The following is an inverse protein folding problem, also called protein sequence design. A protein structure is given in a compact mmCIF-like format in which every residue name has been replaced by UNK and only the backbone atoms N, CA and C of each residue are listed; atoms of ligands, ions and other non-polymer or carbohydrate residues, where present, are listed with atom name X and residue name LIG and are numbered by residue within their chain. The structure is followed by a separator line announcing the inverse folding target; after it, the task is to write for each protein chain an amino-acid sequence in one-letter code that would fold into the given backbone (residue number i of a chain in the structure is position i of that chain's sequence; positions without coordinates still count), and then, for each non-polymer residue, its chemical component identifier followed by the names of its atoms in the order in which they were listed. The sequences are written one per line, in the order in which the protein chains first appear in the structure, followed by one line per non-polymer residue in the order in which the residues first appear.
data_IF_698553130518
#
_entry.id   IF_698553130518
#
_cell.length_a   1.000
_cell.length_b   1.000
_cell.length_c   1.000
_cell.angle_alpha   90.00
_cell.angle_beta   90.00
_cell.angle_gamma   90.00
#
_symmetry.space_group_name_H-M   'P 1'
#
loop_
_entity.id
_entity.type
_entity.pdbx_description
1 polymer ?
#
# COMPACT_ATOMS: atom_id res chain seq x y z
N UNK A 1 -17.63 -15.31 -15.68
CA UNK A 1 -17.30 -14.79 -14.14
C UNK A 1 -16.75 -16.46 -13.72
N UNK A 2 -15.73 -15.30 -13.08
CA UNK A 2 -14.88 -16.51 -12.39
C UNK A 2 -14.92 -16.54 -10.24
N UNK A 3 -14.80 -17.52 -10.61
CA UNK A 3 -14.88 -17.64 -8.65
C UNK A 3 -13.45 -17.49 -7.78
N UNK A 4 -13.16 -16.64 -7.38
CA UNK A 4 -11.92 -16.73 -6.06
C UNK A 4 -12.15 -17.55 -4.86
N UNK A 5 -11.37 -18.36 -4.31
CA UNK A 5 -11.32 -19.00 -3.04
C UNK A 5 -10.65 -17.65 -2.54
N UNK A 6 -11.38 -16.89 -1.36
CA UNK A 6 -10.94 -15.65 -0.77
C UNK A 6 -10.21 -16.38 0.99
N UNK A 7 -10.08 -17.69 0.89
CA UNK A 7 -9.17 -18.30 2.26
C UNK A 7 -8.10 -19.12 1.57
N UNK A 8 -8.03 -19.35 0.44
CA UNK A 8 -6.43 -19.73 -0.47
C UNK A 8 -5.36 -18.54 0.65
N UNK A 9 -4.50 -19.52 0.37
CA UNK A 9 -2.78 -18.69 0.79
C UNK A 9 -2.51 -18.19 2.00
N UNK A 10 -2.37 -16.87 1.93
CA UNK A 10 -2.40 -15.63 2.96
C UNK A 10 -4.08 -15.76 3.35
N UNK A 11 -5.18 -15.68 2.49
CA UNK A 11 -6.23 -16.14 3.47
C UNK A 11 -6.88 -14.47 3.89
N UNK A 12 -6.38 -13.25 3.62
CA UNK A 12 -6.35 -12.23 4.13
C UNK A 12 -7.03 -10.85 2.71
N UNK A 13 -7.18 -9.84 3.57
CA UNK A 13 -7.65 -8.93 2.53
C UNK A 13 -7.04 -8.85 1.60
N UNK A 14 -5.90 -9.22 1.23
CA UNK A 14 -5.01 -8.64 -0.11
C UNK A 14 -5.76 -9.50 -1.04
N UNK A 15 -6.53 -10.43 -1.48
CA UNK A 15 -7.20 -11.60 -2.18
C UNK A 15 -7.97 -10.37 -2.77
N UNK A 16 -9.03 -10.19 -1.73
CA UNK A 16 -10.34 -9.39 -2.43
C UNK A 16 -9.54 -8.33 -2.88
N UNK A 17 -8.98 -7.44 -2.79
CA UNK A 17 -8.50 -6.19 -3.16
C UNK A 17 -8.12 -6.23 -4.62
N UNK A 18 -7.17 -6.99 -4.80
CA UNK A 18 -6.69 -7.56 -5.64
C UNK A 18 -7.61 -8.41 -7.16
N UNK A 19 -8.40 -9.07 -6.27
CA UNK A 19 -9.42 -10.22 -7.47
C UNK A 19 -10.44 -8.47 -8.01
N UNK A 20 -11.27 -7.77 -6.88
CA UNK A 20 -12.21 -6.69 -7.66
C UNK A 20 -11.22 -5.91 -8.41
N UNK A 21 -9.79 -5.67 -8.43
CA UNK A 21 -9.02 -4.66 -9.27
C UNK A 21 -8.84 -5.19 -10.72
N UNK A 22 -8.41 -6.03 -10.53
CA UNK A 22 -8.08 -7.27 -11.79
C UNK A 22 -9.35 -7.62 -12.39
N UNK A 23 -10.72 -8.18 -11.75
CA UNK A 23 -11.97 -7.77 -12.32
C UNK A 23 -11.88 -6.72 -13.19
N UNK A 24 -11.95 -5.53 -12.74
CA UNK A 24 -12.19 -4.17 -13.40
C UNK A 24 -11.59 -4.21 -14.47
N UNK A 25 -10.42 -4.06 -14.49
CA UNK A 25 -9.03 -4.21 -15.61
C UNK A 25 -9.62 -4.80 -16.49
N UNK A 26 -9.96 -6.52 -16.51
CA UNK A 26 -10.30 -7.38 -17.09
C UNK A 26 -11.39 -7.70 -17.66
N UNK A 27 -12.66 -6.93 -17.13
CA UNK A 27 -13.92 -6.47 -17.59
C UNK A 27 -14.41 -7.92 -17.05
N UNK A 28 -14.07 -8.83 -16.75
CA UNK A 28 -14.48 -10.23 -16.16
C UNK A 28 -14.91 -9.95 -14.85
N UNK A 29 -16.20 -10.34 -14.19
CA UNK A 29 -16.66 -10.66 -12.98
C UNK A 29 -16.41 -11.52 -12.45
N UNK A 30 -16.27 -11.47 -10.74
CA UNK A 30 -15.43 -12.52 -10.16
C UNK A 30 -16.52 -12.06 -8.98
N UNK A 31 -16.53 -13.98 -8.61
CA UNK A 31 -17.31 -13.45 -7.21
C UNK A 31 -16.34 -14.32 -6.29
N UNK A 32 -15.70 -13.80 -5.36
CA UNK A 32 -15.16 -13.95 -3.87
C UNK A 32 -15.77 -14.73 -2.88
N UNK A 33 -15.80 -16.07 -2.27
CA UNK A 33 -15.94 -16.79 -1.46
C UNK A 33 -14.89 -17.20 -0.29
N UNK A 34 -15.66 -17.12 0.88
CA UNK A 34 -14.67 -18.00 1.86
C UNK A 34 -13.88 -16.31 2.41
N UNK A 35 -14.27 -15.41 1.84
CA UNK A 35 -13.36 -13.68 2.56
C UNK A 35 -12.97 -13.97 3.97
N UNK A 36 -11.64 -14.01 4.07
CA UNK A 36 -10.93 -13.78 5.67
C UNK A 36 -11.59 -15.06 6.54
N UNK A 37 -11.61 -16.26 5.78
CA UNK A 37 -12.25 -17.25 6.59
C UNK A 37 -11.30 -17.55 7.62
N UNK A 38 -9.98 -17.82 7.97
CA UNK A 38 -8.89 -18.07 8.67
C UNK A 38 -8.31 -16.93 9.62
N UNK A 39 -9.28 -15.67 9.52
CA UNK A 39 -8.50 -14.64 10.30
C UNK A 39 -9.65 -14.74 11.77
N UNK A 40 -8.87 -13.93 12.62
CA UNK A 40 -9.66 -14.02 13.90
C UNK A 40 -11.11 -13.11 13.85
N UNK A 41 -11.37 -12.22 13.02
CA UNK A 41 -12.31 -11.44 12.51
C UNK A 41 -12.81 -11.73 10.98
N UNK A 42 -13.44 -13.34 10.44
CA UNK A 42 -13.98 -13.40 9.22
C UNK A 42 -14.72 -12.51 8.53
N UNK A 43 -14.72 -12.57 7.57
CA UNK A 43 -15.72 -11.68 6.44
C UNK A 43 -14.99 -10.12 6.48
N UNK A 44 -16.06 -9.14 5.62
CA UNK A 44 -15.65 -7.83 4.86
C UNK A 44 -15.27 -7.38 6.35
N UNK A 45 -14.14 -6.62 7.16
CA UNK A 45 -13.89 -5.36 7.63
C UNK A 45 -14.49 -4.19 6.67
N UNK A 46 -14.86 -2.99 7.09
CA UNK A 46 -15.00 -1.36 6.65
C UNK A 46 -14.30 -1.11 5.55
N UNK A 47 -12.86 -1.34 6.03
CA UNK A 47 -11.91 -0.74 4.88
C UNK A 47 -12.09 -2.17 3.72
N UNK A 48 -12.73 -3.16 3.85
CA UNK A 48 -12.67 -3.83 2.73
C UNK A 48 -13.71 -4.09 1.46
N UNK A 49 -15.08 -3.20 2.50
CA UNK A 49 -16.06 -2.88 2.07
C UNK A 49 -16.00 -0.86 1.22
N UNK A 50 -15.08 -0.94 1.74
CA UNK A 50 -14.64 0.82 1.07
C UNK A 50 -13.79 0.93 0.05
N UNK A 51 -12.64 -0.41 -0.24
CA UNK A 51 -11.87 -0.76 -1.51
C UNK A 51 -12.89 -1.07 -2.47
N UNK A 52 -13.50 -1.50 -2.31
CA UNK A 52 -14.54 -2.73 -3.55
C UNK A 52 -15.21 -1.41 -3.38
N UNK A 53 -15.94 -0.79 -2.77
CA UNK A 53 -16.62 0.81 -3.01
C UNK A 53 -16.41 1.63 -3.91
N UNK A 54 -15.07 1.64 -4.00
CA UNK A 54 -13.98 2.51 -4.65
C UNK A 54 -13.85 2.21 -6.03
N UNK A 55 -13.60 0.76 -6.02
CA UNK A 55 -12.94 0.27 -7.36
C UNK A 55 -14.22 0.44 -8.24
N UNK A 56 -15.59 -0.11 -7.43
CA UNK A 56 -16.68 0.00 -8.43
C UNK A 56 -17.57 0.97 -9.06
N UNK A 57 -17.06 2.66 -8.09
CA UNK A 57 -17.43 3.63 -8.27
C UNK A 57 -16.59 3.99 -10.07
N UNK A 58 -15.57 3.55 -10.32
CA UNK A 58 -14.32 3.40 -11.41
C UNK A 58 -15.17 2.97 -12.63
N UNK A 59 -15.42 1.44 -12.59
CA UNK A 59 -16.45 1.19 -13.57
C UNK A 59 -17.73 0.44 -13.15
N UNK A 60 -18.28 1.41 -12.79
CA UNK A 60 -19.61 1.28 -12.56
C UNK A 60 -19.98 -0.23 -12.03
N UNK A 61 -19.41 -0.70 -11.20
CA UNK A 61 -19.71 -2.03 -11.29
C UNK A 61 -20.92 -2.20 -10.10
N UNK A 62 -21.73 -3.66 -10.36
CA UNK A 62 -22.82 -4.06 -9.71
C UNK A 62 -22.09 -5.08 -8.99
N UNK A 63 -22.75 -4.96 -7.39
CA UNK A 63 -22.07 -5.16 -6.51
C UNK A 63 -23.20 -6.53 -5.22
N UNK A 64 -22.77 -7.68 -5.17
CA UNK A 64 -23.86 -8.07 -4.43
C UNK A 64 -22.75 -8.77 -2.94
N UNK A 65 -23.73 -8.78 -1.94
CA UNK A 65 -22.78 -9.23 -0.65
C UNK A 65 -22.25 -8.26 -0.12
N UNK A 66 -22.14 -7.14 -0.64
CA UNK A 66 -20.76 -5.93 -0.15
C UNK A 66 -21.27 -4.98 1.33
N UNK A 67 -21.47 -6.12 2.31
CA UNK A 67 -21.87 -5.47 3.68
C UNK A 67 -20.76 -6.02 4.66
N UNK A 68 -20.63 -5.15 5.75
CA UNK A 68 -19.95 -5.87 6.97
C UNK A 68 -19.91 -7.10 7.14
N UNK A 69 -19.08 -8.09 7.41
CA UNK A 69 -18.44 -9.70 7.86
C UNK A 69 -19.60 -10.79 7.14
N UNK A 70 -19.38 -9.79 5.52
CA UNK A 70 -19.89 -10.91 4.03
C UNK A 70 -18.60 -11.48 4.07
N UNK A 71 -19.12 -12.82 3.44
CA UNK A 71 -18.17 -13.71 3.88
C UNK A 71 -17.99 -14.20 1.92
N UNK A 72 -18.90 -13.85 1.13
CA UNK A 72 -18.77 -13.60 -0.31
C UNK A 72 -19.62 -12.22 -0.98
N UNK A 73 -19.00 -11.84 -1.57
CA UNK A 73 -19.43 -11.22 -2.52
C UNK A 73 -19.29 -11.22 -4.31
N UNK A 74 -20.30 -10.83 -4.92
CA UNK A 74 -20.01 -11.18 -6.74
C UNK A 74 -19.93 -9.43 -7.01
N UNK A 75 -18.83 -9.35 -7.71
CA UNK A 75 -18.49 -8.04 -8.39
C UNK A 75 -18.42 -8.11 -9.62
N UNK A 76 -19.09 -7.23 -10.69
CA UNK A 76 -19.44 -7.26 -12.04
C UNK A 76 -19.05 -5.91 -12.52
N UNK A 77 -18.15 -5.83 -13.26
CA UNK A 77 -17.21 -4.34 -13.83
C UNK A 77 -18.41 -4.20 -14.62
N UNK A 78 -18.24 -3.11 -14.64
CA UNK A 78 -18.91 -2.42 -16.52
C UNK A 78 -17.57 -1.37 -16.94
N UNK A 79 -17.72 -1.01 -18.12
CA UNK A 79 -16.61 -0.06 -19.00
C UNK A 79 -15.95 0.84 -17.73
N UNK A 80 -14.81 0.81 -17.96
CA UNK A 80 -13.69 2.18 -16.77
C UNK A 80 -14.27 3.32 -17.34
N UNK A 81 -14.28 4.51 -16.53
CA UNK A 81 -14.41 5.85 -16.62
C UNK A 81 -13.47 6.18 -15.69
N UNK A 82 -13.18 8.41 -15.80
CA UNK A 82 -12.99 8.93 -14.89
C UNK A 82 -13.67 8.52 -13.90
N UNK A 83 -13.40 9.07 -12.55
CA UNK A 83 -14.39 9.13 -11.49
C UNK A 83 -13.35 10.14 -10.38
N UNK A 84 -14.22 11.29 -9.67
CA UNK A 84 -13.99 11.95 -8.61
C UNK A 84 -14.89 11.43 -7.56
N UNK A 85 -14.46 10.24 -6.23
CA UNK A 85 -14.61 10.11 -5.46
C UNK A 85 -14.34 10.22 -3.89
N UNK A 86 -15.28 10.48 -2.88
CA UNK A 86 -15.14 10.45 -1.70
C UNK A 86 -15.06 9.14 -1.08
N UNK A 87 -14.76 8.30 -0.25
CA UNK A 87 -14.79 7.29 0.62
C UNK A 87 -14.14 7.50 2.24
N UNK A 88 -15.53 7.12 3.36
CA UNK A 88 -15.26 7.33 4.20
C UNK A 88 -15.96 5.37 5.03
N UNK A 89 -14.40 5.32 5.49
CA UNK A 89 -14.72 3.67 6.37
C UNK A 89 -15.70 3.74 7.32
N UNK A 90 -16.03 5.16 8.08
CA UNK A 90 -16.53 5.13 9.39
C UNK A 90 -15.41 5.03 10.66
N UNK A 91 -14.08 4.84 10.42
CA UNK A 91 -13.21 3.86 11.28
C UNK A 91 -12.11 4.27 10.83
N UNK A 92 -11.27 3.49 11.33
CA UNK A 92 -9.45 3.90 11.47
C UNK A 92 -9.07 2.66 10.33
N UNK A 93 -9.99 2.30 9.17
CA UNK A 93 -9.26 0.98 8.11
C UNK A 93 -8.07 2.10 7.42
N UNK A 94 -7.31 0.81 6.98
CA UNK A 94 -6.14 1.49 5.75
C UNK A 94 -6.38 2.58 5.04
N UNK A 95 -6.21 3.79 4.98
CA UNK A 95 -6.49 4.58 3.88
C UNK A 95 -5.55 3.88 2.47
N UNK A 96 -3.81 3.42 2.23
CA UNK A 96 -3.07 3.15 1.74
C UNK A 96 -3.69 1.43 1.31
N UNK A 97 -4.40 0.67 2.03
CA UNK A 97 -5.06 -0.27 1.27
C UNK A 97 -6.31 -0.44 0.80
N UNK A 98 -6.67 0.84 0.91
CA UNK A 98 -8.11 1.33 -0.47
C UNK A 98 -7.86 1.87 -1.31
N UNK A 99 -6.61 2.79 -1.44
CA UNK A 99 -5.83 3.37 -2.37
C UNK A 99 -4.71 1.97 -3.62
N UNK A 100 -4.34 1.13 -2.75
CA UNK A 100 -3.93 -0.28 -3.34
C UNK A 100 -5.44 -1.01 -4.04
N UNK A 101 -6.34 -0.50 -4.03
CA UNK A 101 -7.51 -1.72 -4.74
C UNK A 101 -8.04 -0.46 -5.65
N UNK A 102 -7.67 0.97 -5.53
CA UNK A 102 -8.51 1.95 -6.40
C UNK A 102 -7.41 2.35 -7.46
N UNK A 103 -5.98 2.69 -7.22
CA UNK A 103 -5.30 3.05 -7.94
C UNK A 103 -4.56 2.07 -9.07
N UNK A 104 -4.17 0.77 -9.42
CA UNK A 104 -4.80 0.31 -10.43
C UNK A 104 -6.09 0.53 -11.40
N UNK A 105 -7.38 0.65 -11.07
CA UNK A 105 -7.96 0.79 -11.93
C UNK A 105 -7.78 2.55 -12.43
N UNK A 106 -7.36 3.16 -11.70
CA UNK A 106 -7.66 4.56 -11.92
C UNK A 106 -6.39 4.95 -13.16
N UNK A 107 -4.99 3.87 -12.78
CA UNK A 107 -4.34 4.66 -13.76
C UNK A 107 -4.43 4.40 -15.23
N UNK A 108 -5.34 3.41 -15.43
CA UNK A 108 -5.54 3.19 -16.89
C UNK A 108 -6.95 4.48 -17.55
N UNK A 109 -7.21 5.25 -16.43
CA UNK A 109 -8.69 6.17 -16.88
C UNK A 109 -8.61 7.67 -15.99
N UNK A 110 -7.81 7.97 -15.18
CA UNK A 110 -7.35 8.98 -14.57
C UNK A 110 -8.71 8.93 -13.23
N UNK A 111 -8.60 10.03 -12.54
CA UNK A 111 -9.67 10.32 -11.32
C UNK A 111 -9.07 11.10 -9.92
N UNK A 112 -9.75 11.33 -9.50
CA UNK A 112 -9.02 11.46 -7.81
C UNK A 112 -10.22 10.92 -6.81
N UNK A 113 -9.41 10.33 -5.51
CA UNK A 113 -10.25 10.18 -4.61
C UNK A 113 -9.87 11.12 -3.42
N UNK A 114 -11.21 11.22 -2.57
CA UNK A 114 -10.30 11.51 -1.18
C UNK A 114 -10.87 10.45 -0.11
N UNK A 115 -9.84 9.70 1.02
CA UNK A 115 -10.12 8.86 1.53
C UNK A 115 -10.17 9.14 2.70
N UNK A 116 -11.10 8.97 3.88
CA UNK A 116 -11.16 9.24 5.43
C UNK A 116 -10.56 7.83 6.13
N UNK A 117 -9.82 7.85 7.10
CA UNK A 117 -9.38 7.03 7.96
C UNK A 117 -8.48 6.73 8.87
N UNK A 118 -7.48 5.44 8.71
CA UNK A 118 -6.15 5.79 9.52
C UNK A 118 -4.76 5.57 7.62
N UNK A 119 -4.56 6.84 8.49
CA UNK A 119 -3.10 7.01 7.28
C UNK A 119 -1.71 6.18 8.00
N UNK A 120 -1.86 6.17 9.90
CA UNK A 120 -0.70 5.06 10.13
C UNK A 120 -1.32 3.83 11.02
N UNK A 121 -1.61 3.19 10.61
CA UNK A 121 -2.05 1.93 11.08
C UNK A 121 -1.37 0.67 10.84
N UNK A 122 -1.50 -0.37 12.00
CA UNK A 122 -0.62 -1.84 12.02
C UNK A 122 -1.07 -2.38 10.71
N UNK A 123 -0.46 -3.76 10.23
CA UNK A 123 -0.77 -4.56 9.11
C UNK A 123 -1.21 -3.86 7.74
N UNK A 124 -0.80 -3.02 8.01
CA UNK A 124 -0.83 -2.04 6.69
C UNK A 124 0.34 -0.93 6.35
N UNK A 125 0.62 -0.57 5.33
CA UNK A 125 1.40 0.35 5.00
C UNK A 125 0.78 1.88 5.84
N UNK A 126 1.93 2.48 5.56
CA UNK A 126 1.65 4.39 6.00
C UNK A 126 1.70 4.59 4.87
N UNK A 127 0.79 5.60 4.70
CA UNK A 127 0.68 6.73 3.76
C UNK A 127 2.16 7.57 3.05
N UNK A 128 2.86 7.47 4.35
CA UNK A 128 4.58 8.16 3.34
C UNK A 128 5.19 6.96 2.88
N UNK A 129 4.74 5.61 3.26
CA UNK A 129 5.44 4.67 2.37
C UNK A 129 4.74 4.68 1.02
N UNK A 130 3.63 4.58 1.45
CA UNK A 130 2.64 4.37 -0.34
C UNK A 130 2.59 5.59 -1.23
N UNK A 131 3.83 6.90 -0.77
CA UNK A 131 3.84 8.10 -1.38
C UNK A 131 5.44 7.76 -2.21
N UNK A 132 5.61 7.54 -0.92
CA UNK A 132 7.65 7.59 -1.50
C UNK A 132 8.18 6.79 -2.27
N UNK A 133 7.49 5.38 -1.38
CA UNK A 133 8.51 4.15 -1.77
C UNK A 133 7.14 3.69 -2.99
N UNK A 134 6.16 2.99 -2.55
CA UNK A 134 5.22 2.44 -3.69
C UNK A 134 4.71 3.47 -4.32
N UNK A 135 4.38 4.76 -4.61
CA UNK A 135 4.36 5.30 -5.66
C UNK A 135 5.83 5.63 -6.83
N UNK A 136 6.77 5.54 -6.25
CA UNK A 136 7.95 5.71 -6.90
C UNK A 136 8.23 4.56 -8.54
N UNK A 137 8.15 3.61 -7.94
CA UNK A 137 7.98 3.01 -9.41
C UNK A 137 7.22 3.13 -10.35
N UNK A 138 5.89 3.44 -9.93
CA UNK A 138 4.72 3.86 -11.37
C UNK A 138 5.21 5.53 -11.18
N UNK A 139 5.90 6.47 -10.62
CA UNK A 139 6.19 7.99 -11.51
C UNK A 139 7.17 7.49 -12.01
N UNK A 140 7.90 6.87 -12.13
CA UNK A 140 9.29 6.58 -12.76
C UNK A 140 9.09 5.79 -14.26
N UNK A 141 8.01 4.76 -13.90
CA UNK A 141 7.34 4.47 -15.44
C UNK A 141 6.00 5.15 -15.75
N UNK A 142 6.67 6.44 -15.90
CA UNK A 142 5.62 7.22 -16.13
C UNK A 142 4.29 8.00 -15.81
N UNK A 143 3.88 7.26 -14.50
CA UNK A 143 2.42 7.68 -13.95
C UNK A 143 2.60 8.92 -12.93
N UNK A 144 1.64 9.70 -13.46
CA UNK A 144 1.17 11.06 -12.59
C UNK A 144 0.28 10.52 -11.74
N UNK A 145 0.90 10.37 -10.55
CA UNK A 145 0.20 10.15 -8.89
C UNK A 145 0.53 11.31 -8.39
N UNK A 146 -0.44 12.63 -7.97
CA UNK A 146 -0.20 13.10 -7.04
C UNK A 146 -0.90 12.39 -5.38
N UNK A 147 -0.10 12.56 -3.94
CA UNK A 147 -0.79 12.01 -2.76
C UNK A 147 -0.72 13.41 -1.72
N UNK A 148 -1.93 14.08 -1.71
CA UNK A 148 -2.23 15.13 -0.34
C UNK A 148 -2.64 14.56 1.09
N UNK A 149 -1.54 14.43 1.96
CA UNK A 149 -1.95 13.92 3.46
C UNK A 149 -2.90 15.76 3.85
N UNK A 150 -4.40 15.73 3.81
CA UNK A 150 -5.28 16.72 4.53
C UNK A 150 -4.84 16.35 6.27
N UNK A 151 -4.76 15.73 6.48
CA UNK A 151 -5.09 15.17 7.99
C UNK A 151 -4.53 13.41 8.34
N UNK A 152 -3.52 13.54 9.25
CA UNK A 152 -3.03 12.28 10.01
C UNK A 152 -4.23 11.28 10.77
N UNK A 153 -3.90 10.01 10.89
CA UNK A 153 -5.29 9.63 11.26
C UNK A 153 -4.38 7.81 11.79
N UNK A 154 -4.89 7.69 13.20
CA UNK A 154 -4.03 6.64 14.10
C UNK A 154 -5.22 5.75 14.64
N UNK A 155 -4.76 4.59 14.65
CA UNK A 155 -6.32 3.93 15.60
C UNK A 155 -6.36 4.56 17.21
N UNK A 156 -7.33 4.49 17.59
CA UNK A 156 -8.84 3.32 17.31
C UNK A 156 -9.66 4.54 16.22
N UNK A 157 -9.41 5.96 16.55
CA UNK A 157 -10.02 6.90 15.48
C UNK A 157 -10.21 7.11 14.41
N UNK A 158 -9.11 6.67 13.87
CA UNK A 158 -8.94 7.22 12.40
C UNK A 158 -8.64 8.68 12.48
N UNK A 159 -9.84 9.44 11.31
CA UNK A 159 -9.58 10.53 11.03
C UNK A 159 -8.72 11.25 10.38
N UNK A 160 -7.53 10.81 9.80
CA UNK A 160 -7.01 11.44 8.50
C UNK A 160 -7.67 11.41 7.27
N UNK A 161 -6.97 12.04 6.67
CA UNK A 161 -7.87 12.25 5.35
C UNK A 161 -6.89 12.64 4.09
N UNK A 162 -6.87 11.76 3.24
CA UNK A 162 -5.81 11.94 1.63
C UNK A 162 -6.30 11.92 0.84
N UNK A 163 -5.98 12.78 -0.13
CA UNK A 163 -6.40 13.05 -1.91
C UNK A 163 -5.12 12.19 -2.55
N UNK A 164 -6.17 11.99 -3.35
CA UNK A 164 -4.92 10.67 -4.25
C UNK A 164 -5.48 11.31 -5.71
N UNK A 165 -4.90 12.22 -6.61
CA UNK A 165 -5.19 12.33 -8.41
C UNK A 165 -4.37 11.92 -9.27
N UNK A 166 -4.88 11.34 -9.56
CA UNK A 166 -4.18 10.34 -11.25
C UNK A 166 -4.52 10.76 -12.16
N UNK A 167 -3.43 11.18 -13.46
CA UNK A 167 -4.12 11.46 -14.40
C UNK A 167 -3.53 10.28 -15.48
N UNK A 168 -4.82 10.11 -16.49
CA UNK A 168 -4.52 9.24 -17.38
C UNK A 168 -3.06 9.53 -18.20
N UNK A 169 -2.88 8.50 -18.31
CA UNK A 169 -1.26 7.86 -19.03
C UNK A 169 -1.13 6.33 -19.67
N UNK A 170 -0.06 6.46 -19.84
CA UNK A 170 0.59 5.04 -21.07
C UNK A 170 2.09 4.88 -19.85
N UNK A 171 1.57 4.01 -19.19
CA UNK A 171 2.95 3.73 -18.55
C UNK A 171 4.14 2.63 -18.95
N UNK A 172 4.92 2.88 -19.04
CA UNK A 172 6.06 2.32 -19.71
C UNK A 172 6.06 0.76 -18.76
N UNK A 173 7.00 -0.22 -18.91
CA UNK A 173 7.18 -1.01 -18.12
C UNK A 173 7.98 -1.17 -16.74
N UNK A 174 7.32 -1.96 -15.83
CA UNK A 174 7.47 -1.02 -14.42
C UNK A 174 9.53 -1.64 -14.13
N UNK A 175 9.86 -0.51 -14.05
CA UNK A 175 11.27 -1.08 -13.62
C UNK A 175 12.01 -0.50 -12.16
N UNK A 176 12.93 -0.56 -11.92
CA UNK A 176 12.83 0.19 -10.65
C UNK A 176 14.25 1.06 -11.01
N UNK A 177 14.40 2.58 -10.46
CA UNK A 177 15.22 3.17 -10.89
C UNK A 177 16.20 2.94 -9.76
N UNK A 178 17.32 3.28 -10.55
CA UNK A 178 17.92 3.43 -9.93
C UNK A 178 18.99 4.46 -8.40
N UNK A 179 18.88 4.09 -7.70
CA UNK A 179 18.77 4.76 -6.14
C UNK A 179 19.94 5.62 -6.10
N UNK A 180 19.78 7.44 -6.16
CA UNK A 180 20.56 7.93 -5.51
C UNK A 180 20.70 7.57 -3.88
N UNK A 181 22.59 7.89 -3.45
CA UNK A 181 23.00 7.52 -2.15
C UNK A 181 22.68 8.71 -1.57
N UNK A 182 21.21 8.15 -1.49
CA UNK A 182 20.32 9.07 0.28
C UNK A 182 19.26 8.48 0.60
N UNK A 183 19.14 8.49 1.99
CA UNK A 183 18.25 8.00 2.15
C UNK A 183 16.65 9.11 2.80
N UNK A 184 15.54 8.68 2.95
CA UNK A 184 14.13 9.59 3.30
C UNK A 184 13.86 9.56 4.42
N UNK A 185 13.05 10.32 5.45
CA UNK A 185 12.66 10.00 6.56
C UNK A 185 11.62 10.75 6.72
N UNK A 186 10.19 10.52 6.74
CA UNK A 186 9.25 11.36 7.12
C UNK A 186 9.24 10.95 8.74
N UNK A 187 9.26 12.32 9.68
CA UNK A 187 8.95 11.56 10.87
C UNK A 187 7.14 12.50 11.53
N UNK A 188 6.46 11.59 11.87
CA UNK A 188 4.99 12.78 11.94
C UNK A 188 4.23 12.44 13.20
N UNK A 189 3.47 13.21 13.51
CA UNK A 189 2.65 12.87 15.06
C UNK A 189 1.76 13.47 14.51
N UNK A 190 0.54 13.67 15.58
CA UNK A 190 -0.90 14.26 15.50
C UNK A 190 -1.33 13.94 16.96
N UNK A 191 -1.75 15.04 17.68
CA UNK A 191 -1.87 15.35 18.73
C UNK A 191 -1.03 15.04 20.04
N UNK A 192 0.43 15.23 19.67
CA UNK A 192 1.56 14.75 20.75
C UNK A 192 2.39 16.27 20.12
N UNK A 193 3.48 16.22 21.71
CA UNK A 193 4.52 17.17 21.59
C UNK A 193 5.11 17.55 20.22
N UNK A 194 5.34 18.78 20.01
CA UNK A 194 6.33 19.01 18.20
C UNK A 194 8.00 18.08 18.79
N UNK A 195 8.66 17.91 20.13
CA UNK A 195 9.46 17.71 20.36
C UNK A 195 9.52 15.83 20.01
N UNK A 196 8.54 15.21 20.20
CA UNK A 196 8.11 13.40 19.24
C UNK A 196 8.61 13.37 17.47
N UNK A 197 8.52 14.17 17.17
CA UNK A 197 9.33 14.27 15.58
C UNK A 197 10.36 14.39 15.53
N UNK A 198 10.60 15.41 16.44
CA UNK A 198 12.30 15.62 16.18
C UNK A 198 13.15 14.59 16.88
N UNK A 199 12.62 13.93 17.95
CA UNK A 199 13.54 13.18 18.32
C UNK A 199 13.51 11.59 17.55
N UNK A 200 12.32 11.16 16.87
CA UNK A 200 12.24 9.99 16.27
C UNK A 200 13.45 10.46 15.00
N UNK A 201 12.94 11.26 14.58
CA UNK A 201 14.30 11.43 13.17
C UNK A 201 15.00 11.86 13.70
N UNK A 202 15.77 12.45 14.35
CA UNK A 202 17.09 12.35 14.89
C UNK A 202 17.68 10.61 15.50
N UNK A 203 17.19 9.90 16.12
CA UNK A 203 17.39 9.25 16.56
C UNK A 203 17.21 8.06 15.13
N UNK A 204 16.42 8.41 14.41
CA UNK A 204 16.82 7.18 12.76
C UNK A 204 17.79 7.97 11.53
N UNK A 205 18.05 8.71 12.27
CA UNK A 205 19.17 9.77 11.08
C UNK A 205 20.55 9.17 12.24
N UNK A 206 20.58 9.73 12.96
CA UNK A 206 21.47 8.64 13.47
C UNK A 206 22.09 7.01 13.31
N UNK A 207 21.06 6.77 13.39
CA UNK A 207 21.11 4.61 12.58
C UNK A 207 21.49 4.81 11.33
N UNK A 208 20.87 5.46 10.72
CA UNK A 208 21.22 5.68 9.18
C UNK A 208 22.58 6.14 8.56
N UNK A 209 22.53 7.14 9.35
CA UNK A 209 24.12 7.59 8.97
C UNK A 209 25.48 6.58 9.90
N UNK A 210 25.21 5.89 10.76
CA UNK A 210 25.99 4.91 11.47
C UNK A 210 26.50 3.65 10.18
N UNK A 211 25.31 3.08 9.87
CA UNK A 211 24.97 1.66 9.24
C UNK A 211 25.36 1.77 7.35
N UNK A 212 25.01 2.81 6.85
CA UNK A 212 24.46 2.68 5.53
C UNK A 212 25.41 4.59 4.93
N UNK A 213 25.75 5.05 6.11
CA UNK A 213 26.95 6.53 5.74
C UNK A 213 26.23 7.12 4.77
N UNK A 214 24.88 6.96 4.66
CA UNK A 214 24.37 7.99 3.61
C UNK A 214 23.65 9.34 4.24
N UNK A 215 23.45 10.18 3.50
CA UNK A 215 22.67 11.64 3.87
C UNK A 215 21.78 11.61 3.71
N UNK A 216 20.82 12.15 4.65
CA UNK A 216 19.17 11.62 4.96
C UNK A 216 18.22 13.32 4.95
N UNK A 217 17.28 13.34 3.72
CA UNK A 217 16.62 13.99 3.44
C UNK A 217 15.52 14.00 4.92
N UNK A 218 15.16 14.67 5.64
CA UNK A 218 13.97 14.70 6.81
C UNK A 218 12.98 15.92 6.46
N UNK A 219 11.77 15.11 6.60
CA UNK A 219 10.24 15.77 7.05
C UNK A 219 9.81 15.43 7.61
N UNK A 220 9.79 16.56 8.83
CA UNK A 220 9.08 16.68 10.03
C UNK A 220 7.62 16.70 10.40
N UNK A 221 6.67 16.46 10.31
CA UNK A 221 5.05 16.37 10.32
C UNK A 221 4.77 16.39 11.24
N UNK A 222 4.76 17.47 11.82
CA UNK A 222 3.75 17.74 13.31
C UNK A 222 2.19 18.32 13.15
N UNK A 223 1.23 17.55 13.84
CA UNK A 223 -0.28 18.28 13.57
C UNK A 223 -0.76 18.65 14.77
N UNK A 224 -1.46 19.95 15.20
CA UNK A 224 -1.93 19.85 15.95
C UNK A 224 -3.10 19.63 15.96
N UNK A 225 -3.90 18.85 17.08
CA UNK A 225 -5.56 18.39 16.74
C UNK A 225 -5.48 17.13 16.38
N UNK A 226 -6.51 16.63 15.31
CA UNK A 226 -6.99 15.69 15.08
C UNK A 226 -7.82 14.54 15.75
N UNK A 227 -8.68 13.53 15.05
CA UNK A 227 -9.22 12.94 15.99
C UNK A 227 -8.31 11.64 16.35
N UNK A 228 -7.41 11.22 16.09
CA UNK A 228 -6.71 10.40 16.30
C UNK A 228 -5.24 11.21 16.56
N UNK A 229 -5.04 10.27 18.28
CA UNK A 229 -3.51 10.58 18.64
C UNK A 229 -2.24 9.95 18.47
N UNK A 230 -1.38 10.14 17.68
CA UNK A 230 -0.26 8.98 17.41
C UNK A 230 1.07 9.80 16.62
N UNK A 231 2.05 8.64 16.70
CA UNK A 231 3.14 9.20 15.65
C UNK A 231 3.91 7.96 15.19
N UNK A 232 4.58 8.21 14.02
CA UNK A 232 5.08 7.00 13.33
C UNK A 232 6.73 7.62 12.32
N UNK A 233 7.13 6.70 12.10
CA UNK A 233 8.21 7.10 11.36
C UNK A 233 8.17 6.33 9.96
N UNK A 234 8.70 6.75 8.90
CA UNK A 234 9.02 6.21 7.30
C UNK A 234 9.97 6.42 6.95
N UNK A 235 10.76 5.18 6.88
CA UNK A 235 12.19 5.72 6.17
C UNK A 235 12.16 4.92 5.05
N UNK A 236 12.98 5.72 3.98
CA UNK A 236 13.41 4.69 2.51
C UNK A 236 14.93 4.94 2.16
N UNK A 237 15.23 4.27 1.36
CA UNK A 237 16.12 4.81 0.42
C UNK A 237 15.87 3.93 -1.08
N UNK A 238 15.80 4.43 -1.97
CA UNK A 238 15.40 4.23 -3.18
C UNK A 238 13.73 3.65 -3.22
N UNK A 239 14.24 2.17 -3.35
CA UNK A 239 12.49 1.54 -3.74
C UNK A 239 12.42 0.21 -2.59
N UNK A 240 12.80 0.52 -1.44
CA UNK A 240 13.17 0.11 -0.19
C UNK A 240 12.34 0.64 0.64
N UNK A 241 11.62 0.43 1.60
CA UNK A 241 11.20 1.36 2.97
C UNK A 241 10.97 0.68 3.91
N UNK A 242 11.09 1.20 5.09
CA UNK A 242 10.61 0.71 6.57
C UNK A 242 9.39 1.72 7.13
N UNK A 243 8.71 1.14 8.12
CA UNK A 243 8.03 1.99 8.82
C UNK A 243 8.04 1.45 10.15
N UNK A 244 7.43 2.33 11.00
CA UNK A 244 7.71 2.09 12.61
C UNK A 244 6.39 2.64 13.25
N UNK A 245 5.35 2.17 13.97
CA UNK A 245 4.33 3.23 14.80
C UNK A 245 4.81 3.31 15.86
N UNK A 246 4.81 4.12 16.58
CA UNK A 246 4.15 5.37 17.92
C UNK A 246 3.47 3.94 18.77
N UNK A 247 3.07 4.00 20.16
CA UNK A 247 2.21 3.76 20.63
C UNK A 247 2.82 3.91 22.54
N UNK A 248 1.66 4.38 23.13
CA UNK A 248 1.77 4.65 24.39
C UNK A 248 2.85 3.89 25.38
N UNK A 249 3.81 4.55 26.06
CA UNK A 249 4.76 3.87 26.62
C UNK A 249 5.92 3.75 25.74
N UNK A 250 5.97 4.10 24.69
CA UNK A 250 7.26 3.57 23.78
C UNK A 250 8.05 4.95 23.77
N UNK A 251 9.53 4.87 23.85
CA UNK A 251 10.15 6.34 23.83
C UNK A 251 10.06 6.74 21.84
N UNK A 252 9.93 7.80 21.46
CA UNK A 252 10.05 8.66 20.26
C UNK A 252 11.29 8.02 19.62
N UNK A 253 12.32 8.11 20.41
CA UNK A 253 13.75 7.35 19.53
C UNK A 253 14.08 6.15 19.48
N UNK A 254 12.84 5.74 20.65
CA UNK A 254 13.00 3.89 20.31
C UNK A 254 12.12 3.53 18.75
N UNK A 255 10.94 4.49 18.38
CA UNK A 255 10.18 4.79 16.90
C UNK A 255 10.83 4.89 15.71
N UNK A 256 12.16 5.85 16.02
CA UNK A 256 13.12 6.02 14.73
C UNK A 256 13.65 4.64 14.87
N UNK A 257 14.82 4.70 16.03
CA UNK A 257 15.36 3.55 15.56
C UNK A 257 14.93 2.76 15.12
N UNK A 258 13.79 1.84 15.77
CA UNK A 258 12.96 0.59 14.87
C UNK A 258 13.02 0.97 13.34
N UNK A 259 12.06 2.09 13.02
CA UNK A 259 12.30 2.18 11.44
C UNK A 259 13.59 2.48 10.74
N UNK A 260 14.34 2.72 11.22
CA UNK A 260 15.53 2.95 11.01
C UNK A 260 16.65 1.89 10.78
N UNK A 261 16.56 0.75 11.40
CA UNK A 261 17.30 -0.67 11.70
C UNK A 261 16.50 -1.71 10.48
N UNK A 262 15.17 -1.59 10.49
CA UNK A 262 14.28 -2.13 9.25
C UNK A 262 15.08 -1.95 7.95
N UNK A 263 15.22 -0.71 8.04
CA UNK A 263 15.96 -0.26 6.52
C UNK A 263 17.08 -0.42 5.68
N UNK A 264 17.75 -0.41 7.22
CA UNK A 264 19.39 -1.09 7.21
C UNK A 264 19.34 -2.28 6.60
N UNK A 265 18.73 -3.25 6.98
CA UNK A 265 18.32 -4.75 6.88
C UNK A 265 17.94 -4.50 5.54
N UNK A 266 16.76 -4.12 5.12
CA UNK A 266 16.14 -4.09 3.64
C UNK A 266 17.55 -3.28 2.79
N UNK A 267 18.02 -2.60 2.75
CA UNK A 267 18.69 -2.00 2.03
C UNK A 267 20.53 -3.13 1.90
N UNK A 268 20.47 -3.69 2.93
CA UNK A 268 21.86 -4.40 3.10
C UNK A 268 21.63 -6.48 2.59
N UNK A 269 19.81 -6.37 2.44
CA UNK A 269 19.30 -7.76 1.74
C UNK A 269 19.45 -7.68 0.49
N UNK A 270 19.51 -8.39 -1.05
CA UNK A 270 19.86 -8.34 -2.12
C UNK A 270 18.26 -8.08 -2.60
N UNK A 271 18.44 -8.02 -3.84
CA UNK A 271 17.21 -7.33 -4.81
C UNK A 271 16.67 -6.02 -4.56
N UNK A 272 15.89 -5.72 -5.95
CA UNK A 272 15.57 -3.96 -6.05
C UNK A 272 14.90 -3.42 -5.18
N UNK A 273 13.49 -4.08 -4.75
CA UNK A 273 12.33 -3.60 -3.81
C UNK A 273 12.73 -4.43 -2.55
N UNK A 274 11.94 -3.97 -1.61
CA UNK A 274 11.68 -4.56 0.19
C UNK A 274 10.34 -5.62 -0.56
N UNK A 275 10.35 -6.40 0.76
CA UNK A 275 9.74 -7.70 1.21
C UNK A 275 7.98 -7.00 0.87
N UNK A 276 7.80 -5.96 1.28
CA UNK A 276 6.29 -5.64 1.06
C UNK A 276 5.97 -4.86 -0.18
N UNK A 277 7.04 -3.76 -0.65
CA UNK A 277 7.38 -3.46 -2.47
C UNK A 277 6.48 -4.47 -3.34
N UNK A 278 7.19 -5.09 -3.41
CA UNK A 278 7.05 -7.17 -4.16
C UNK A 278 5.88 -7.17 -4.22
N UNK A 279 4.80 -7.52 -3.24
CA UNK A 279 3.90 -7.84 -3.31
C UNK A 279 3.06 -6.82 -4.01
N UNK A 280 2.65 -5.31 -3.89
CA UNK A 280 2.41 -4.48 -4.10
C UNK A 280 2.10 -4.04 -5.49
N UNK A 281 3.65 -4.13 -6.55
CA UNK A 281 3.80 -4.23 -7.74
C UNK A 281 3.23 -4.78 -8.67
N UNK A 282 2.67 -6.44 -8.22
CA UNK A 282 2.57 -7.45 -8.81
C UNK A 282 1.53 -6.83 -9.96
N UNK A 283 0.44 -6.89 -9.52
CA UNK A 283 -0.80 -6.05 -10.73
C UNK A 283 -0.06 -4.91 -11.63
N UNK A 284 0.38 -4.19 -11.37
CA UNK A 284 1.12 -3.25 -12.06
C UNK A 284 2.49 -3.79 -12.95
N UNK A 285 3.17 -4.87 -12.90
CA UNK A 285 3.97 -5.66 -13.27
C UNK A 285 2.92 -6.79 -14.78
N UNK A 286 2.46 -7.40 -13.76
CA UNK A 286 1.18 -7.92 -14.86
C UNK A 286 0.16 -6.96 -15.88
N UNK A 287 0.06 -5.77 -15.91
CA UNK A 287 -0.63 -5.08 -16.83
C UNK A 287 0.50 -4.17 -17.52
N UNK A 288 1.41 -3.59 -17.39
CA UNK A 288 2.47 -2.68 -18.16
C UNK A 288 3.91 -3.40 -18.55
N UNK A 289 4.12 -4.67 -18.15
CA UNK A 289 5.17 -5.47 -18.50
C UNK A 289 6.20 -5.13 -17.04
N UNK A 290 8.20 -5.71 -17.38
CA UNK A 290 8.63 -5.31 -16.54
C UNK A 290 9.70 -6.25 -15.67
N UNK A 291 10.48 -5.78 -15.41
CA UNK A 291 11.01 -6.97 -13.56
C UNK A 291 11.46 -5.77 -12.94
N UNK A 292 11.55 -6.94 -11.89
CA UNK A 292 12.12 -6.38 -10.39
C UNK A 292 12.35 -7.94 -9.43
N UNK A 293 13.28 -7.47 -8.29
CA UNK A 293 13.21 -8.33 -7.58
C UNK A 293 13.46 -7.99 -5.94
N UNK A 294 13.52 -9.05 -5.26
CA UNK A 294 13.26 -8.90 -4.01
C UNK A 294 14.31 -9.83 -3.16
N UNK A 295 14.62 -10.09 -1.96
CA UNK A 295 14.87 -11.05 -1.01
C UNK A 295 14.21 -12.07 -0.65
N UNK A 296 12.96 -12.20 -0.45
CA UNK A 296 12.27 -13.09 0.06
C UNK A 296 10.87 -13.55 -0.72
N UNK A 297 10.07 -14.22 -1.04
CA UNK A 297 8.64 -14.80 -1.50
C UNK A 297 7.78 -14.78 -0.86
N UNK A 298 7.07 -13.35 -0.57
CA UNK A 298 6.02 -13.45 0.58
C UNK A 298 5.05 -14.22 0.57
N UNK A 299 4.20 -14.80 1.19
CA UNK A 299 3.05 -15.31 0.86
C UNK A 299 2.04 -14.34 0.83
N UNK A 300 2.51 -13.34 0.31
CA UNK A 300 1.64 -12.06 -0.26
C UNK A 300 1.77 -12.05 -1.89
N UNK A 301 2.81 -11.94 -1.89
CA UNK A 301 3.40 -11.90 -3.53
C UNK A 301 2.85 -13.50 -4.00
N UNK A 302 3.00 -14.89 -3.70
CA UNK A 302 2.58 -15.78 -3.74
C UNK A 302 1.19 -16.04 -4.33
N UNK A 303 0.65 -15.51 -3.01
CA UNK A 303 -1.18 -15.46 -3.70
C UNK A 303 -1.68 -14.05 -4.58
N UNK A 304 -0.43 -13.09 -4.97
CA UNK A 304 -1.07 -12.49 -5.73
C UNK A 304 -0.40 -12.74 -7.40
N UNK A 305 0.69 -13.84 -7.22
CA UNK A 305 0.86 -13.86 -8.16
C UNK A 305 0.02 -15.06 -8.86
N UNK A 306 -0.03 -16.34 -7.90
CA UNK A 306 -1.71 -17.22 -8.55
C UNK A 306 -2.85 -16.67 -8.86
N UNK A 307 -3.12 -15.28 -8.03
CA UNK A 307 -4.61 -14.68 -8.48
C UNK A 307 -4.50 -13.49 -9.63
N UNK A 308 -3.52 -12.70 -10.00
CA UNK A 308 -3.30 -12.63 -11.42
C UNK A 308 -3.47 -13.76 -12.44
N UNK A 309 -2.52 -14.92 -12.64
CA UNK A 309 -2.53 -15.76 -13.16
C UNK A 309 -3.94 -16.69 -13.38
N UNK A 310 -4.69 -16.78 -12.47
CA UNK A 310 -6.20 -16.76 -12.97
C UNK A 310 -7.02 -15.43 -13.33
N UNK A 311 -6.72 -14.58 -13.23
CA UNK A 311 -7.33 -13.68 -14.49
C UNK A 311 -6.47 -13.30 -15.96
N UNK A 312 -5.64 -14.16 -15.95
CA UNK A 312 -5.22 -14.25 -17.53
C UNK A 312 -4.02 -13.08 -17.70
N UNK A 313 -3.37 -12.97 -16.34
CA UNK A 313 -1.75 -12.34 -16.28
C UNK A 313 -1.05 -12.79 -15.76
N UNK A 314 -0.33 -13.85 -16.20
CA UNK A 314 0.87 -14.89 -15.90
C UNK A 314 1.79 -13.51 -15.35
N UNK A 315 2.37 -13.59 -14.12
CA UNK A 315 4.14 -12.90 -13.80
C UNK A 315 4.73 -13.83 -13.29
N UNK A 316 6.27 -14.06 -14.08
CA UNK A 316 6.86 -15.18 -14.09
C UNK A 316 7.59 -14.71 -12.38
N UNK A 317 7.65 -15.60 -11.81
CA UNK A 317 8.40 -15.62 -10.54
C UNK A 317 9.44 -16.78 -10.65
N UNK A 318 10.91 -16.33 -10.22
CA UNK A 318 11.55 -17.21 -10.41
C UNK A 318 12.90 -17.23 -9.11
N UNK A 319 12.81 -18.20 -8.11
CA UNK A 319 13.38 -17.85 -6.89
C UNK A 319 14.53 -18.66 -7.64
N UNK A 320 15.76 -17.91 -6.99
CA UNK A 320 16.96 -17.93 -6.80
C UNK A 320 18.08 -18.14 -5.66
N UNK A 321 18.78 -18.41 -5.81
CA UNK A 321 19.94 -18.52 -4.26
C UNK A 321 19.61 -17.27 -3.10
N UNK A 322 19.62 -15.74 -3.64
CA UNK A 322 19.99 -14.95 -2.69
C UNK A 322 18.63 -14.30 -3.19
N UNK A 323 18.10 -14.36 -4.08
CA UNK A 323 17.23 -12.87 -4.76
C UNK A 323 15.59 -13.84 -4.99
N UNK A 324 14.41 -13.12 -5.46
CA UNK A 324 13.38 -14.07 -6.30
C UNK A 324 13.00 -12.66 -7.15
N UNK A 325 12.63 -13.22 -8.32
CA UNK A 325 12.31 -12.43 -9.51
C UNK A 325 11.20 -12.45 -9.98
N UNK A 326 10.72 -11.33 -10.38
CA UNK A 326 9.49 -11.04 -11.15
C UNK A 326 9.25 -10.24 -12.09
N UNK A 327 8.84 -11.11 -13.68
CA UNK A 327 8.60 -10.54 -14.67
C UNK A 327 7.31 -10.62 -15.24
N UNK A 328 6.97 -9.73 -15.96
CA UNK A 328 5.56 -10.08 -17.45
C UNK A 328 6.07 -9.24 -18.51
#
# INVERSE_FOLDING_TARGET
MFTVDGSYLEGGGQILRLAVAASAISGTPVTVTRIRENRSNPGLAPQHVSAVRAVARVCDAECQGLSHRSREITFSPNRLRWADITIDPGTAGSIPLILQAWLPVALHTGGSITVMGGTEVAWSPTIDYLDRVFALPLRHAGASIDVEVLGRGYYPRGGGRVRVRVEPGRLAPITIPEAEPICGIVSCSSGLPEHVVERQAAAARGVLKKDLDLPCAVTLDHREGGAGVGSSVTAWSGAKGAIALGKRGLPAEAVGRMAARILVEECQSPGTVDIHLADQLLIYLACYGGEYSTHTLSMHAKTACWLLSEFGYPVRCREGEETVEFSA
#
